data_IF_815285211275
#
_entry.id   IF_815285211275
#
_cell.length_a   1.000
_cell.length_b   1.000
_cell.length_c   1.000
_cell.angle_alpha   90.00
_cell.angle_beta   90.00
_cell.angle_gamma   90.00
#
_symmetry.space_group_name_H-M   'P 1'
#
loop_
_entity.id
_entity.type
_entity.pdbx_description
1 polymer ?
#
# COMPACT_ATOMS: atom_id res chain seq x y z
N UNK A 1 -19.09 -7.15 -1.09
CA UNK A 1 -18.42 -7.24 -0.09
C UNK A 1 -17.13 -7.74 -0.75
N UNK A 2 -16.05 -6.25 -0.76
CA UNK A 2 -14.77 -5.86 -1.33
C UNK A 2 -13.93 -5.57 -0.47
N UNK A 3 -14.31 -5.48 0.61
CA UNK A 3 -13.44 -4.28 1.74
C UNK A 3 -11.52 -4.63 1.72
N UNK A 4 -11.54 -5.83 1.82
CA UNK A 4 -9.92 -5.73 1.78
C UNK A 4 -9.41 -5.76 1.18
N UNK A 5 -9.07 -6.13 -0.21
CA UNK A 5 -8.74 -5.75 -1.65
C UNK A 5 -9.00 -4.09 -2.08
N UNK A 6 -9.84 -3.81 -1.64
CA UNK A 6 -10.15 -2.06 -2.28
C UNK A 6 -9.41 -1.65 -0.95
N UNK A 7 -8.83 -1.83 0.30
CA UNK A 7 -8.07 -0.61 1.47
C UNK A 7 -6.92 -1.29 1.04
N UNK A 8 -6.81 -2.51 0.56
CA UNK A 8 -5.16 -2.64 0.32
C UNK A 8 -4.76 -1.88 -1.02
N UNK A 9 -5.64 -1.94 -1.98
CA UNK A 9 -5.39 -0.98 -3.19
C UNK A 9 -4.95 -0.08 -3.18
N UNK A 10 -6.14 1.14 -2.41
CA UNK A 10 -6.05 2.31 -1.83
C UNK A 10 -5.01 2.96 -0.95
N UNK A 11 -4.31 2.00 -0.48
CA UNK A 11 -3.09 2.08 0.30
C UNK A 11 -2.00 1.76 -0.23
N UNK A 12 -1.73 0.98 -1.49
CA UNK A 12 -0.72 1.01 -2.60
C UNK A 12 -1.01 2.05 -3.36
N UNK A 13 -1.95 2.37 -3.78
CA UNK A 13 -1.76 3.51 -5.16
C UNK A 13 -1.10 5.20 -4.31
N UNK A 14 -1.83 5.68 -3.09
CA UNK A 14 -1.79 6.54 -2.22
C UNK A 14 -0.25 6.29 -1.37
N UNK A 15 0.37 5.17 -1.01
CA UNK A 15 1.57 5.12 -0.75
C UNK A 15 2.76 5.60 -1.10
N UNK A 16 2.16 4.76 -2.74
CA UNK A 16 3.43 4.93 -3.66
C UNK A 16 3.43 6.36 -3.98
N UNK A 17 2.31 6.97 -4.37
CA UNK A 17 1.97 8.28 -4.71
C UNK A 17 2.88 9.53 -3.79
N UNK A 18 2.75 8.79 -2.06
CA UNK A 18 3.34 10.08 -1.45
C UNK A 18 5.51 9.06 -1.24
N UNK A 19 5.78 7.95 -1.37
CA UNK A 19 7.07 7.73 -1.66
C UNK A 19 7.36 8.80 -3.00
N UNK A 20 6.71 8.68 -4.54
CA UNK A 20 7.39 9.63 -5.27
C UNK A 20 7.58 10.81 -4.67
N UNK A 21 6.59 11.73 -4.05
CA UNK A 21 6.39 12.84 -3.77
C UNK A 21 7.38 13.05 -2.78
N UNK A 22 8.00 11.90 -1.92
CA UNK A 22 9.23 12.67 -0.61
C UNK A 22 10.55 12.82 -2.07
N UNK A 23 10.84 11.83 -2.78
CA UNK A 23 11.43 12.27 -3.74
C UNK A 23 11.32 13.32 -4.50
N UNK A 24 10.43 14.21 -4.72
CA UNK A 24 10.34 15.64 -5.19
C UNK A 24 10.75 16.41 -4.15
N UNK A 25 10.32 16.36 -2.80
CA UNK A 25 10.21 17.24 -2.11
C UNK A 25 11.83 17.31 -1.79
N UNK A 26 12.38 16.61 -1.59
CA UNK A 26 13.45 16.26 -1.48
C UNK A 26 14.44 16.87 -2.38
N UNK A 27 13.91 17.09 -3.54
CA UNK A 27 14.80 17.56 -4.75
C UNK A 27 13.50 18.99 -4.62
N UNK A 28 13.36 19.67 -3.76
CA UNK A 28 12.09 21.09 -3.83
C UNK A 28 11.46 21.10 -4.95
N UNK A 29 11.00 19.73 -5.32
CA UNK A 29 10.04 19.75 -6.33
C UNK A 29 8.28 19.30 -5.90
N UNK A 30 7.35 19.96 -6.58
CA UNK A 30 6.30 19.05 -6.22
C UNK A 30 5.95 18.72 -7.43
N UNK A 31 4.04 17.68 -7.16
CA UNK A 31 3.84 17.64 -8.17
C UNK A 31 3.22 18.54 -9.39
N UNK A 32 2.91 18.18 -10.49
CA UNK A 32 2.28 19.45 -11.28
C UNK A 32 1.08 18.50 -11.41
N UNK A 33 0.11 18.65 -11.88
CA UNK A 33 -1.30 18.67 -12.46
C UNK A 33 -1.10 17.24 -13.37
N UNK A 34 -0.27 17.29 -14.04
CA UNK A 34 -0.30 16.63 -15.45
C UNK A 34 0.72 15.27 -15.17
N UNK A 35 1.76 15.23 -13.91
CA UNK A 35 2.20 14.26 -14.05
C UNK A 35 1.82 13.79 -12.91
N UNK A 36 0.69 14.26 -12.08
CA UNK A 36 0.02 13.08 -11.21
C UNK A 36 -1.17 12.64 -11.79
N UNK A 37 -1.88 12.94 -12.62
CA UNK A 37 -2.90 12.39 -13.83
C UNK A 37 -2.21 11.23 -14.45
N UNK A 38 -1.18 11.48 -14.80
CA UNK A 38 -0.33 10.38 -15.54
C UNK A 38 0.28 9.44 -14.71
N UNK A 39 0.82 9.62 -13.22
CA UNK A 39 0.90 8.57 -12.23
C UNK A 39 -0.19 7.79 -11.81
N UNK A 40 -1.43 8.95 -11.40
CA UNK A 40 -2.55 7.96 -11.41
C UNK A 40 -2.99 7.06 -12.32
N UNK A 41 -2.91 7.13 -13.59
CA UNK A 41 -3.29 6.58 -14.70
C UNK A 41 -2.71 5.38 -15.23
N UNK A 42 -1.69 4.98 -14.38
CA UNK A 42 -0.51 3.93 -14.31
C UNK A 42 -0.66 3.21 -12.96
N UNK A 43 -1.13 3.62 -12.18
CA UNK A 43 -1.29 3.24 -10.50
C UNK A 43 -1.72 2.10 -10.66
N UNK A 44 -2.22 0.79 -11.17
CA UNK A 44 -2.60 -0.06 -11.35
C UNK A 44 -1.55 -0.91 -12.50
N UNK A 45 -0.90 -0.86 -12.42
CA UNK A 45 0.21 -1.01 -12.74
C UNK A 45 1.30 -0.76 -12.12
N UNK A 46 1.32 -0.91 -10.36
CA UNK A 46 1.95 -1.04 -9.37
C UNK A 46 2.57 -2.76 -9.30
N UNK A 47 4.06 -3.06 -8.72
CA UNK A 47 3.89 -4.19 -8.51
C UNK A 47 3.34 -5.06 -7.91
N UNK A 48 2.74 -4.57 -6.79
CA UNK A 48 1.92 -5.07 -5.74
C UNK A 48 0.21 -5.32 -6.21
N UNK A 49 0.20 -5.05 -7.33
CA UNK A 49 -1.23 -4.74 -7.79
C UNK A 49 -1.44 -5.35 -8.89
N UNK A 50 -0.61 -5.34 -9.91
CA UNK A 50 -0.25 -5.40 -11.19
C UNK A 50 -0.73 -7.37 -11.72
N UNK A 51 -1.44 -8.29 -10.69
CA UNK A 51 -1.49 -9.10 -11.10
C UNK A 51 -2.79 -9.68 -10.50
N UNK A 52 -3.46 -10.88 -11.54
CA UNK A 52 -4.71 -11.43 -10.85
C UNK A 52 -5.63 -10.58 -10.19
N UNK A 53 -6.57 -10.80 -9.14
CA UNK A 53 -7.58 -10.12 -8.97
C UNK A 53 -6.96 -8.70 -8.70
N UNK A 54 -6.32 -8.86 -7.20
CA UNK A 54 -5.88 -7.36 -7.18
C UNK A 54 -5.66 -6.22 -8.73
N UNK A 55 -5.51 -6.58 -9.77
CA UNK A 55 -5.61 -5.46 -10.73
C UNK A 55 -6.88 -5.22 -11.43
N UNK A 56 -7.84 -6.43 -11.49
CA UNK A 56 -9.03 -6.18 -11.52
C UNK A 56 -9.91 -4.99 -10.19
N UNK A 57 -9.75 -4.89 -9.04
CA UNK A 57 -10.13 -4.95 -7.90
C UNK A 57 -9.61 -3.58 -8.38
N UNK A 58 -8.32 -2.61 -8.83
CA UNK A 58 -7.82 -1.70 -8.98
C UNK A 58 -8.51 -0.58 -10.13
N UNK A 59 -8.70 -1.77 -11.01
CA UNK A 59 -9.44 -0.84 -12.46
C UNK A 59 -11.25 -0.21 -12.08
N UNK A 60 -11.48 -0.91 -10.96
CA UNK A 60 -12.64 -0.81 -10.16
C UNK A 60 -12.45 0.44 -9.48
N UNK A 61 -11.57 0.19 -8.32
CA UNK A 61 -11.07 1.37 -7.85
C UNK A 61 -11.06 2.64 -8.28
N UNK A 62 -10.22 2.56 -9.40
CA UNK A 62 -9.76 4.00 -10.18
C UNK A 62 -11.27 4.16 -11.12
N UNK A 63 -12.32 3.41 -11.13
CA UNK A 63 -13.27 3.86 -12.17
C UNK A 63 -14.07 4.53 -10.79
N UNK A 64 -14.27 4.29 -9.55
CA UNK A 64 -14.72 4.83 -8.54
C UNK A 64 -14.17 6.24 -7.88
N UNK A 65 -13.13 6.24 -8.05
CA UNK A 65 -12.33 7.48 -7.31
C UNK A 65 -11.42 8.29 -7.92
N UNK A 66 -11.10 8.15 -9.44
CA UNK A 66 -10.25 8.68 -10.28
C UNK A 66 -10.08 10.00 -9.86
N UNK A 67 -11.36 10.72 -9.87
CA UNK A 67 -11.37 12.22 -10.28
C UNK A 67 -11.48 12.47 -8.82
N UNK A 68 -12.13 11.96 -7.85
CA UNK A 68 -12.09 12.38 -6.29
C UNK A 68 -10.50 12.67 -5.95
N UNK A 69 -9.60 11.06 -5.83
CA UNK A 69 -7.88 11.31 -6.01
C UNK A 69 -7.30 12.50 -6.99
N UNK A 70 -7.58 12.54 -7.86
CA UNK A 70 -6.98 13.49 -8.21
C UNK A 70 -7.26 15.27 -7.67
N UNK A 71 -8.57 15.64 -7.59
CA UNK A 71 -9.09 16.48 -6.77
C UNK A 71 -7.74 16.47 -5.69
N UNK A 72 -8.28 15.87 -4.88
CA UNK A 72 -7.84 15.79 -3.10
C UNK A 72 -6.46 15.41 -3.06
N UNK A 73 -5.65 14.51 -3.82
CA UNK A 73 -4.09 14.60 -3.97
C UNK A 73 -3.74 15.42 -4.58
N UNK A 74 -4.06 16.01 -5.61
CA UNK A 74 -3.33 17.73 -5.90
C UNK A 74 -3.28 18.80 -5.07
N UNK A 75 -4.54 18.91 -4.06
CA UNK A 75 -4.62 19.98 -3.05
C UNK A 75 -4.03 19.67 -1.68
N UNK A 76 -3.68 18.33 -1.52
CA UNK A 76 -2.83 18.13 0.05
C UNK A 76 -1.73 18.17 -0.25
N UNK A 77 -1.50 17.73 -1.89
CA UNK A 77 0.52 17.51 -1.83
C UNK A 77 1.08 18.99 -2.50
N UNK A 78 0.15 19.86 -2.97
CA UNK A 78 0.30 21.35 -3.26
C UNK A 78 0.64 22.32 -1.94
N UNK A 79 1.73 23.09 -2.27
CA UNK A 79 1.91 23.73 -1.02
C UNK A 79 0.92 25.34 -1.80
N UNK A 80 0.46 25.95 -0.85
CA UNK A 80 -0.50 27.19 -0.75
C UNK A 80 -2.14 26.89 -0.79
N UNK A 81 -2.98 25.48 -0.87
CA UNK A 81 -3.60 24.91 0.07
C UNK A 81 -3.76 25.08 0.72
N UNK A 82 -5.23 25.35 1.18
CA UNK A 82 -5.35 24.70 3.03
C UNK A 82 -4.98 23.72 3.81
N UNK A 83 -5.75 22.43 2.68
CA UNK A 83 -5.30 21.58 3.22
C UNK A 83 -4.43 20.80 2.90
N UNK A 84 -2.84 21.64 2.77
CA UNK A 84 -1.69 20.99 2.31
C UNK A 84 -0.60 20.05 3.68
N UNK A 85 -0.67 19.18 3.02
CA UNK A 85 0.38 17.96 3.92
C UNK A 85 1.63 17.88 3.14
N UNK A 86 2.49 17.64 4.22
CA UNK A 86 3.82 17.41 3.30
C UNK A 86 4.23 16.21 3.04
N UNK A 87 3.09 14.86 3.66
CA UNK A 87 2.80 13.77 3.17
C UNK A 87 1.46 13.31 3.97
N UNK A 88 0.71 12.38 2.97
CA UNK A 88 -0.77 12.44 3.44
C UNK A 88 -0.40 11.00 4.58
N UNK A 89 -1.40 10.93 5.51
CA UNK A 89 -1.20 9.77 6.52
C UNK A 89 -2.50 8.73 5.55
N UNK A 90 -1.98 7.72 4.95
CA UNK A 90 -2.80 6.90 3.49
C UNK A 90 -3.50 6.37 4.19
N UNK A 91 -3.36 5.62 5.45
CA UNK A 91 -4.57 5.06 6.18
C UNK A 91 -6.08 5.90 6.30
N UNK A 92 -5.63 6.84 6.94
CA UNK A 92 -6.73 8.16 7.21
C UNK A 92 -7.49 8.71 6.49
N UNK A 93 -6.51 8.73 4.94
CA UNK A 93 -7.12 9.42 3.53
C UNK A 93 -7.94 8.19 3.23
N UNK A 94 -7.73 6.78 2.87
CA UNK A 94 -8.02 5.79 2.34
C UNK A 94 -9.18 5.53 3.44
N UNK A 95 -9.49 5.57 4.70
CA UNK A 95 -10.99 5.69 5.09
C UNK A 95 -11.39 6.39 5.36
N UNK A 96 -10.99 7.76 4.52
CA UNK A 96 -12.01 9.27 4.45
C UNK A 96 -12.69 9.00 3.09
N UNK A 97 -12.02 8.09 2.27
CA UNK A 97 -12.75 7.92 0.58
C UNK A 97 -13.67 6.79 1.09
N UNK A 98 -13.60 5.81 1.95
CA UNK A 98 -14.31 4.89 2.22
C UNK A 98 -13.95 3.86 1.73
N UNK A 99 -12.86 3.72 0.67
CA UNK A 99 -12.28 2.40 0.70
C UNK A 99 -11.56 1.52 1.78
N UNK A 100 -11.16 2.23 3.21
CA UNK A 100 -11.01 1.25 3.67
C UNK A 100 -12.26 1.51 5.29
N UNK A 101 -12.33 0.18 6.08
CA UNK A 101 -12.78 0.51 7.05
C UNK A 101 -12.18 1.01 8.31
N UNK A 102 -12.54 1.64 9.43
CA UNK A 102 -11.28 1.79 10.47
C UNK A 102 -10.90 0.54 10.87
N UNK A 103 -9.13 0.77 10.79
CA UNK A 103 -8.67 -0.57 12.20
C UNK A 103 -8.91 -1.27 10.95
N UNK A 104 -9.60 -1.70 9.83
CA UNK A 104 -9.28 -2.72 8.66
C UNK A 104 -7.60 -2.89 8.58
N UNK A 105 -7.41 -4.23 8.09
CA UNK A 105 -5.73 -4.45 7.84
C UNK A 105 -6.17 -4.33 6.16
N UNK A 106 -5.02 -4.61 5.38
CA UNK A 106 -4.66 -4.83 4.11
C UNK A 106 -4.46 -6.07 4.65
N UNK A 107 -4.47 -6.80 3.05
CA UNK A 107 -3.94 -7.96 2.53
C UNK A 107 -2.82 -8.62 3.40
N UNK A 108 -1.50 -7.82 2.53
CA UNK A 108 -0.31 -7.22 3.06
C UNK A 108 -0.29 -7.77 4.54
N UNK A 109 -0.82 -7.06 5.60
CA UNK A 109 -0.88 -6.80 6.84
C UNK A 109 -1.29 -8.24 7.26
N UNK A 110 -2.22 -8.79 6.72
CA UNK A 110 -3.14 -10.20 7.12
C UNK A 110 -1.65 -11.21 6.79
N UNK A 111 -1.26 -11.28 5.71
CA UNK A 111 -0.43 -12.01 5.55
C UNK A 111 1.35 -11.89 6.31
N UNK A 112 1.44 -10.65 7.08
CA UNK A 112 2.17 -10.37 7.99
C UNK A 112 2.01 -10.94 9.27
N UNK A 113 0.72 -10.58 10.00
CA UNK A 113 0.28 -10.70 10.97
C UNK A 113 0.23 -12.45 11.46
N UNK A 114 -0.72 -13.20 9.87
CA UNK A 114 -0.17 -14.58 9.62
C UNK A 114 1.13 -15.04 9.80
N UNK A 115 1.83 -14.72 8.94
CA UNK A 115 3.02 -15.29 9.66
C UNK A 115 4.18 -15.67 10.52
N UNK A 116 3.63 -14.07 11.35
CA UNK A 116 4.10 -13.84 12.86
C UNK A 116 3.70 -14.50 13.43
N UNK A 117 2.45 -14.51 13.58
CA UNK A 117 1.78 -15.68 14.53
C UNK A 117 2.23 -17.14 14.05
N UNK A 118 2.47 -17.73 12.92
CA UNK A 118 3.22 -19.31 12.72
C UNK A 118 4.66 -19.15 13.31
N UNK A 119 5.43 -18.10 12.84
CA UNK A 119 6.79 -18.22 13.82
C UNK A 119 6.73 -18.16 15.07
N UNK A 120 5.85 -17.08 15.73
CA UNK A 120 5.59 -17.25 17.47
C UNK A 120 5.12 -18.75 18.03
N UNK A 121 4.43 -19.27 17.74
CA UNK A 121 3.92 -20.60 17.67
C UNK A 121 4.68 -21.44 17.33
N UNK A 122 6.07 -21.34 16.81
CA UNK A 122 6.90 -22.44 16.04
C UNK A 122 8.27 -22.10 17.44
N UNK A 123 8.47 -20.69 17.79
CA UNK A 123 9.23 -19.98 18.63
C UNK A 123 8.85 -20.96 19.81
N UNK A 124 7.62 -20.95 20.56
CA UNK A 124 6.80 -21.13 21.36
C UNK A 124 6.89 -22.66 21.51
N UNK A 125 6.42 -23.53 19.78
CA UNK A 125 6.42 -25.09 20.07
C UNK A 125 8.31 -25.65 19.99
N UNK A 126 8.59 -25.76 21.04
CA UNK A 126 10.00 -26.55 20.73
C UNK A 126 9.98 -27.70 20.45
N UNK A 127 9.92 -28.20 19.22
CA UNK A 127 10.51 -29.36 18.49
C UNK A 127 11.09 -29.64 18.21
N UNK A 128 12.39 -29.82 18.36
CA UNK A 128 13.79 -30.62 18.19
C UNK A 128 13.68 -30.99 16.89
N UNK A 129 12.82 -31.48 15.77
CA UNK A 129 12.69 -31.82 14.79
C UNK A 129 12.30 -30.55 13.71
N UNK A 130 11.53 -29.62 14.35
CA UNK A 130 11.70 -28.48 13.42
C UNK A 130 12.71 -27.35 13.45
N UNK A 131 13.61 -27.55 14.21
CA UNK A 131 14.29 -26.55 14.37
C UNK A 131 15.24 -26.86 13.70
N UNK A 132 15.70 -28.49 13.60
CA UNK A 132 16.57 -29.04 12.74
C UNK A 132 16.46 -29.13 11.27
N UNK A 133 14.91 -28.48 10.61
CA UNK A 133 14.84 -28.30 9.03
C UNK A 133 14.87 -26.93 8.79
N UNK A 134 14.84 -25.82 9.76
CA UNK A 134 14.88 -24.54 9.78
C UNK A 134 16.81 -24.12 9.70
N UNK A 135 17.30 -24.94 10.21
CA UNK A 135 18.78 -24.82 10.30
C UNK A 135 19.01 -25.08 9.47
N UNK A 136 18.62 -26.49 8.49
CA UNK A 136 18.34 -27.20 7.10
C UNK A 136 18.40 -26.53 5.96
N UNK A 137 17.63 -25.34 5.98
CA UNK A 137 17.01 -24.69 5.44
C UNK A 137 17.75 -23.18 5.17
N UNK A 138 18.21 -23.06 5.98
CA UNK A 138 19.20 -21.55 6.02
C UNK A 138 20.94 -22.26 5.23
N UNK A 139 21.24 -23.02 5.61
CA UNK A 139 22.44 -23.53 5.21
C UNK A 139 22.43 -23.96 3.91
N UNK A 140 21.37 -24.08 3.16
CA UNK A 140 21.06 -24.35 1.64
C UNK A 140 20.90 -22.90 0.69
N UNK A 141 20.51 -22.06 1.69
CA UNK A 141 20.28 -20.52 1.08
C UNK A 141 21.22 -19.80 0.96
N UNK A 142 22.23 -20.09 1.90
CA UNK A 142 23.39 -19.25 1.80
C UNK A 142 24.42 -20.16 1.12
N UNK A 143 24.61 -21.15 0.27
CA UNK A 143 25.38 -21.43 -0.66
C UNK A 143 24.82 -21.19 -2.30
#
# INVERSE_FOLDING_TARGET
MESMLFCTVCNTVVGSLNDDLKYLIDANKYWRQADLDQRLALACGHPQISKGEMKAVCGRFMMEHFRKLKHELYRRYTPGYEEHEELIAVRDFCESLKACRPQQLTLYEHYTRAAKKMVGEYEDKQSPYLAYQHKKMKERLLM
#
